data_IF_112513247524
#
_entry.id   IF_112513247524
#
_cell.length_a   1.000
_cell.length_b   1.000
_cell.length_c   1.000
_cell.angle_alpha   90.00
_cell.angle_beta   90.00
_cell.angle_gamma   90.00
#
_symmetry.space_group_name_H-M   'P 1'
#
loop_
_entity.id
_entity.type
_entity.pdbx_description
1 polymer ?
#
# COMPACT_ATOMS: atom_id res chain seq x y z
N UNK A 1 -20.04 -18.95 -7.46
CA UNK A 1 -18.84 -18.14 -6.09
C UNK A 1 -17.96 -18.74 -6.61
N UNK A 2 -16.88 -18.93 -7.83
CA UNK A 2 -15.46 -19.37 -7.33
C UNK A 2 -14.61 -19.68 -6.67
N UNK A 3 -14.45 -20.88 -6.15
CA UNK A 3 -13.57 -20.99 -5.03
C UNK A 3 -11.83 -20.41 -5.52
N UNK A 4 -11.57 -18.98 -4.56
CA UNK A 4 -10.10 -18.55 -4.83
C UNK A 4 -9.34 -19.39 -4.15
N UNK A 5 -7.94 -19.84 -4.75
CA UNK A 5 -7.39 -20.55 -3.73
C UNK A 5 -6.65 -20.06 -2.68
N UNK A 6 -6.11 -20.55 -1.50
CA UNK A 6 -6.29 -19.74 -0.28
C UNK A 6 -4.82 -18.91 -0.36
N UNK A 7 -3.56 -18.87 -1.32
CA UNK A 7 -3.13 -18.18 -1.55
C UNK A 7 -3.72 -16.58 -2.12
N UNK A 8 -3.99 -16.56 -2.76
CA UNK A 8 -4.91 -15.63 -3.47
C UNK A 8 -5.91 -14.71 -2.70
N UNK A 9 -6.57 -15.29 -1.91
CA UNK A 9 -7.43 -15.04 -0.84
C UNK A 9 -6.43 -14.05 0.25
N UNK A 10 -5.28 -13.91 0.02
CA UNK A 10 -4.67 -13.21 1.15
C UNK A 10 -4.14 -12.06 0.79
N UNK A 11 -3.83 -12.24 -0.37
CA UNK A 11 -3.61 -10.49 -1.44
C UNK A 11 -4.80 -9.41 -1.50
N UNK A 12 -5.94 -10.11 -1.28
CA UNK A 12 -7.19 -9.55 -1.47
C UNK A 12 -7.79 -9.35 0.26
N UNK A 13 -7.97 -9.52 1.08
CA UNK A 13 -8.02 -9.13 2.27
C UNK A 13 -7.22 -10.08 3.38
N UNK A 14 -5.88 -9.93 3.95
CA UNK A 14 -4.90 -10.38 4.94
C UNK A 14 -5.49 -10.52 5.97
N UNK A 15 -5.39 -11.83 6.46
CA UNK A 15 -5.67 -12.47 7.76
C UNK A 15 -4.35 -12.95 8.52
N UNK A 16 -4.42 -12.49 10.00
CA UNK A 16 -3.70 -13.04 10.90
C UNK A 16 -2.30 -13.17 10.18
N UNK A 17 -1.31 -13.89 11.01
CA UNK A 17 0.12 -14.06 10.68
C UNK A 17 0.70 -14.35 9.07
N UNK A 18 -0.53 -15.57 8.79
CA UNK A 18 0.22 -15.38 7.06
C UNK A 18 -0.50 -14.17 6.21
N UNK A 19 -1.34 -13.68 6.48
CA UNK A 19 -1.88 -12.36 5.91
C UNK A 19 -0.43 -11.00 5.85
N UNK A 20 -0.38 -11.01 7.04
CA UNK A 20 0.79 -9.88 7.56
C UNK A 20 2.26 -10.21 6.84
N UNK A 21 2.38 -11.21 6.77
CA UNK A 21 3.64 -11.65 5.67
C UNK A 21 3.54 -11.39 4.45
N UNK A 22 2.09 -11.85 3.92
CA UNK A 22 2.08 -11.61 2.73
C UNK A 22 2.09 -10.07 2.41
N UNK A 23 1.50 -8.92 3.13
CA UNK A 23 1.74 -7.97 2.94
C UNK A 23 2.95 -7.38 3.02
N UNK A 24 3.95 -7.86 3.78
CA UNK A 24 5.66 -7.78 4.07
C UNK A 24 6.16 -7.92 2.47
N UNK A 25 5.77 -9.21 2.34
CA UNK A 25 6.71 -9.26 0.98
C UNK A 25 6.05 -8.43 -0.06
N UNK A 26 4.35 -8.52 -0.03
CA UNK A 26 4.18 -7.41 -1.32
C UNK A 26 4.77 -5.88 -1.23
N UNK A 27 4.78 -5.36 0.10
CA UNK A 27 5.04 -4.26 0.02
C UNK A 27 7.00 -3.99 -0.02
N UNK A 28 7.81 -5.38 -0.03
CA UNK A 28 8.95 -5.13 -0.98
C UNK A 28 9.03 -4.85 -2.11
N UNK A 29 8.42 -6.57 -2.72
CA UNK A 29 8.02 -6.70 -4.23
C UNK A 29 7.72 -5.62 -5.24
N UNK A 30 6.58 -5.05 -4.58
CA UNK A 30 6.10 -3.91 -5.37
C UNK A 30 6.79 -2.30 -5.64
N UNK A 31 7.62 -2.46 -4.62
CA UNK A 31 8.28 -1.07 -4.38
C UNK A 31 8.90 -0.58 -5.34
N UNK A 32 9.80 -1.04 -6.53
CA UNK A 32 10.52 -0.48 -7.34
C UNK A 32 9.15 -0.53 -8.76
N UNK A 33 8.63 -1.31 -8.79
CA UNK A 33 7.16 -0.80 -9.64
C UNK A 33 6.70 0.25 -9.83
N UNK A 34 6.32 0.52 -8.41
CA UNK A 34 5.70 1.63 -7.25
C UNK A 34 6.57 3.19 -7.76
N UNK A 35 8.03 2.86 -7.65
CA UNK A 35 8.90 4.05 -7.62
C UNK A 35 9.43 4.11 -9.30
N UNK A 36 9.57 2.72 -10.06
CA UNK A 36 9.03 3.24 -11.54
C UNK A 36 7.85 4.08 -11.95
N UNK A 37 6.44 3.76 -11.27
CA UNK A 37 5.28 4.55 -11.96
C UNK A 37 5.30 6.37 -11.63
N UNK A 38 6.18 6.13 -9.90
CA UNK A 38 6.03 7.18 -9.73
C UNK A 38 6.52 8.25 -10.34
N UNK A 39 7.63 7.83 -10.63
CA UNK A 39 8.77 8.74 -11.64
C UNK A 39 8.26 9.02 -13.13
N UNK A 40 7.22 8.47 -13.23
CA UNK A 40 6.29 9.05 -14.36
C UNK A 40 6.10 10.60 -14.26
N UNK A 41 5.47 10.77 -13.20
CA UNK A 41 4.50 12.24 -12.93
C UNK A 41 5.59 13.01 -11.71
N UNK A 42 4.50 14.37 -11.43
CA UNK A 42 5.11 15.15 -10.96
C UNK A 42 4.32 15.38 -9.43
N UNK A 43 4.77 15.09 -8.33
CA UNK A 43 4.32 15.07 -7.01
C UNK A 43 4.91 16.27 -6.35
N UNK A 44 4.39 17.55 -6.56
CA UNK A 44 5.16 18.46 -5.44
C UNK A 44 4.79 18.15 -4.11
N UNK A 45 5.49 18.93 -2.88
CA UNK A 45 5.75 19.00 -1.51
C UNK A 45 4.41 19.52 -0.49
N UNK A 46 3.40 20.28 -1.62
CA UNK A 46 2.19 21.36 -1.05
C UNK A 46 1.00 19.94 -1.27
N UNK A 47 1.08 19.06 -1.64
CA UNK A 47 -0.03 18.18 -2.41
C UNK A 47 -0.59 17.32 -1.47
N UNK A 48 -2.10 17.66 -1.56
CA UNK A 48 -3.05 16.70 -0.98
C UNK A 48 -3.69 15.38 -1.63
N UNK A 49 -2.80 14.68 -1.54
CA UNK A 49 -3.32 13.16 -2.20
C UNK A 49 -3.69 11.92 -1.09
N UNK A 50 -4.50 10.98 -2.02
CA UNK A 50 -5.52 9.98 -1.59
C UNK A 50 -4.81 8.31 -2.50
N UNK A 51 -3.74 7.58 -1.61
CA UNK A 51 -3.82 6.34 -1.90
C UNK A 51 -5.47 5.27 -1.41
N UNK A 52 -5.95 4.84 -2.34
CA UNK A 52 -6.75 3.81 -2.39
C UNK A 52 -6.38 2.44 -2.50
N UNK A 53 -6.85 1.66 -1.52
CA UNK A 53 -6.39 0.30 -1.14
C UNK A 53 -4.63 0.27 -1.13
N UNK A 54 -4.08 1.11 -0.10
CA UNK A 54 -3.09 1.46 0.22
C UNK A 54 -2.43 0.48 0.86
N UNK A 55 -2.96 -0.65 1.47
CA UNK A 55 -2.22 -1.96 1.77
C UNK A 55 -1.71 -1.58 2.75
N UNK A 56 -0.70 -1.84 3.21
CA UNK A 56 0.50 -1.83 4.10
C UNK A 56 1.50 -0.47 4.59
N UNK A 57 0.31 0.87 3.84
CA UNK A 57 1.06 1.93 3.56
C UNK A 57 2.43 1.95 2.81
N UNK A 58 3.40 1.53 1.78
CA UNK A 58 4.59 1.50 1.32
C UNK A 58 4.22 2.78 0.69
N UNK A 59 3.38 3.30 -0.14
CA UNK A 59 3.04 4.11 -1.25
C UNK A 59 2.74 5.32 -0.78
N UNK A 60 2.15 5.16 0.34
CA UNK A 60 1.91 6.30 1.48
C UNK A 60 3.12 7.33 2.08
N UNK A 61 4.00 6.18 2.19
CA UNK A 61 5.27 7.00 3.13
C UNK A 61 6.02 7.28 1.95
N UNK A 62 6.03 6.66 1.01
CA UNK A 62 7.21 7.50 -0.25
C UNK A 62 6.43 8.55 -0.76
N UNK A 63 5.23 8.77 -1.08
CA UNK A 63 4.40 9.91 -0.99
C UNK A 63 4.49 11.16 -0.23
N UNK A 64 4.28 10.88 1.31
CA UNK A 64 4.81 11.57 2.19
C UNK A 64 6.18 11.95 2.87
N UNK A 65 7.15 11.12 2.25
CA UNK A 65 8.28 11.79 2.30
C UNK A 65 8.79 12.74 0.45
N UNK A 66 7.42 12.76 0.03
CA UNK A 66 7.76 13.75 -1.61
C UNK A 66 6.92 15.35 -0.93
N UNK A 67 5.85 14.52 -0.35
CA UNK A 67 4.87 15.40 -0.07
C UNK A 67 5.22 16.29 1.36
N UNK A 68 6.25 16.87 1.79
CA UNK A 68 6.55 17.21 3.28
C UNK A 68 5.39 18.21 3.95
N UNK A 69 5.24 19.34 2.74
CA UNK A 69 4.13 20.25 3.27
C UNK A 69 2.64 20.33 2.54
N UNK A 70 2.24 19.04 2.63
CA UNK A 70 0.66 18.32 1.73
C UNK A 70 0.48 17.72 3.38
N UNK A 71 -0.53 16.72 2.28
CA UNK A 71 -1.17 15.60 3.33
C UNK A 71 -1.13 14.46 2.37
N UNK A 72 -0.99 13.86 2.89
CA UNK A 72 -1.30 12.07 2.28
C UNK A 72 -1.89 10.90 3.07
N UNK A 73 -3.14 10.65 2.74
CA UNK A 73 -4.24 9.72 3.35
C UNK A 73 -3.81 8.38 2.38
N UNK A 74 -4.27 7.21 3.40
CA UNK A 74 -4.41 6.23 2.99
C UNK A 74 -5.64 5.14 3.56
N UNK A 75 -6.26 4.80 2.10
CA UNK A 75 -7.66 4.36 2.95
C UNK A 75 -7.27 2.70 2.10
N UNK A 76 -7.63 2.11 3.02
CA UNK A 76 -7.81 0.31 2.80
C UNK A 76 -9.03 -0.48 3.73
N UNK A 77 -9.72 -1.20 2.76
CA UNK A 77 -10.75 -1.92 4.01
C UNK A 77 -10.66 -2.89 4.23
N UNK A 78 -9.13 -3.55 4.65
CA UNK A 78 -8.75 -4.46 5.02
C UNK A 78 -8.52 -3.82 6.80
N UNK A 79 -8.85 -4.42 7.90
CA UNK A 79 -8.10 -3.74 9.18
C UNK A 79 -6.88 -3.89 9.30
N UNK A 80 -6.75 -5.42 8.78
CA UNK A 80 -5.40 -6.16 9.05
C UNK A 80 -4.00 -5.26 8.31
N UNK A 81 -4.32 -4.89 6.77
CA UNK A 81 -3.55 -3.88 6.18
C UNK A 81 -3.12 -2.45 6.33
N UNK A 82 -4.00 -1.46 7.16
CA UNK A 82 -4.02 -0.54 8.12
C UNK A 82 -3.25 -1.09 9.29
N UNK A 83 -3.22 -2.27 10.05
CA UNK A 83 -2.94 -2.47 11.09
C UNK A 83 -1.08 -2.63 11.07
N UNK A 84 -0.77 -3.06 9.27
CA UNK A 84 0.63 -3.69 9.10
C UNK A 84 1.58 -2.06 8.70
N UNK A 85 0.66 -0.93 8.57
CA UNK A 85 1.46 0.27 8.46
C UNK A 85 2.73 0.56 9.24
N UNK A 86 3.73 1.27 8.83
CA UNK A 86 5.04 1.41 9.26
C UNK A 86 5.37 2.63 8.97
#
# INVERSE_FOLDING_TARGET
MTSRTAPVNQCSKPTGWLGRFTLWRMNASHSALTDWGLGHIVVRDNYTILDVGCGGGRTVSKLAAISTQGKVYGVDYSQESVAATK
#
